data_IF_781517487613
#
_entry.id   IF_781517487613
#
_cell.length_a   1.000
_cell.length_b   1.000
_cell.length_c   1.000
_cell.angle_alpha   90.00
_cell.angle_beta   90.00
_cell.angle_gamma   90.00
#
_symmetry.space_group_name_H-M   'P 1'
#
loop_
_entity.id
_entity.type
_entity.pdbx_description
1 polymer ?
#
# COMPACT_ATOMS: atom_id res chain seq x y z
N UNK A 1 -10.36 -13.28 -28.47
CA UNK A 1 -10.13 -12.09 -26.88
C UNK A 1 -8.33 -12.41 -27.01
N UNK A 2 -7.63 -11.81 -27.74
CA UNK A 2 -6.69 -11.34 -26.90
C UNK A 2 -6.51 -10.42 -25.88
N UNK A 3 -6.47 -11.48 -24.92
CA UNK A 3 -6.04 -10.59 -23.31
C UNK A 3 -4.62 -9.83 -23.90
N UNK A 4 -4.94 -7.88 -23.23
CA UNK A 4 -3.83 -7.93 -23.84
C UNK A 4 -2.80 -8.21 -22.66
N UNK A 5 -1.38 -8.62 -23.50
CA UNK A 5 -0.25 -9.29 -22.81
C UNK A 5 0.37 -7.86 -22.03
N UNK A 6 0.08 -7.61 -20.68
CA UNK A 6 1.16 -6.60 -19.75
C UNK A 6 2.68 -7.22 -19.65
N UNK A 7 3.13 -6.05 -19.67
CA UNK A 7 5.18 -6.30 -19.17
C UNK A 7 4.81 -6.45 -17.15
N UNK A 8 6.06 -7.31 -17.47
CA UNK A 8 6.50 -7.66 -16.02
C UNK A 8 7.93 -7.19 -15.31
N UNK A 9 7.71 -6.59 -15.10
CA UNK A 9 9.75 -5.87 -14.35
C UNK A 9 9.93 -6.97 -13.01
N UNK A 10 10.89 -7.74 -13.56
CA UNK A 10 11.95 -7.87 -12.48
C UNK A 10 12.56 -7.06 -11.93
N UNK A 11 12.74 -7.61 -10.52
CA UNK A 11 13.63 -6.86 -9.61
C UNK A 11 14.25 -7.55 -8.69
N UNK A 12 15.64 -7.49 -8.46
CA UNK A 12 16.44 -8.31 -7.55
C UNK A 12 16.54 -7.55 -6.23
N UNK A 13 16.35 -8.17 -5.02
CA UNK A 13 16.91 -7.99 -3.69
C UNK A 13 17.45 -9.24 -3.27
N UNK A 14 18.66 -8.49 -2.41
CA UNK A 14 19.17 -9.25 -1.19
C UNK A 14 19.17 -9.13 0.30
N UNK A 15 18.71 -10.17 0.65
CA UNK A 15 18.82 -10.34 1.83
C UNK A 15 20.17 -10.69 2.62
N UNK A 16 20.60 -9.61 2.72
CA UNK A 16 21.92 -9.84 3.47
C UNK A 16 21.61 -10.61 5.08
N UNK A 17 22.06 -11.61 5.59
CA UNK A 17 21.92 -12.08 6.57
C UNK A 17 23.05 -12.57 7.71
N UNK A 18 23.02 -12.47 8.96
CA UNK A 18 24.58 -12.65 9.75
C UNK A 18 23.74 -13.97 11.05
N UNK A 19 24.48 -14.54 11.62
CA UNK A 19 24.23 -14.97 12.76
C UNK A 19 25.60 -14.44 13.73
N UNK A 20 25.34 -13.37 14.71
CA UNK A 20 26.36 -12.98 15.72
C UNK A 20 26.30 -14.13 16.57
N UNK A 21 25.41 -14.61 17.20
CA UNK A 21 25.20 -15.31 17.94
C UNK A 21 24.37 -17.00 17.78
N UNK A 22 24.21 -18.12 18.05
CA UNK A 22 24.21 -19.12 17.85
C UNK A 22 22.47 -19.92 17.48
N UNK A 23 21.92 -19.16 16.78
CA UNK A 23 20.34 -19.43 16.70
C UNK A 23 19.64 -17.80 16.58
N UNK A 24 20.59 -16.95 16.44
CA UNK A 24 19.98 -15.31 16.00
C UNK A 24 20.51 -14.74 15.29
N UNK A 25 20.05 -15.00 14.19
CA UNK A 25 19.53 -14.73 12.72
C UNK A 25 19.28 -13.18 12.75
N UNK A 26 19.49 -12.14 12.46
CA UNK A 26 19.78 -11.15 12.01
C UNK A 26 19.78 -10.81 10.38
N UNK A 27 18.57 -9.63 9.91
CA UNK A 27 19.22 -8.84 8.72
C UNK A 27 19.31 -7.75 8.48
N UNK A 28 20.24 -6.86 7.32
CA UNK A 28 20.54 -6.08 7.24
C UNK A 28 19.65 -5.14 6.55
N UNK A 29 18.91 -4.33 7.16
CA UNK A 29 17.60 -3.15 6.22
C UNK A 29 18.13 -1.88 6.22
N UNK A 30 17.65 -1.42 5.37
CA UNK A 30 17.87 0.03 5.34
C UNK A 30 16.83 0.89 5.37
N UNK A 31 16.94 2.22 6.15
CA UNK A 31 15.80 3.15 6.25
C UNK A 31 15.88 3.91 4.89
N UNK A 32 14.64 3.96 4.26
CA UNK A 32 14.81 4.80 3.23
C UNK A 32 14.34 5.97 3.51
N UNK A 33 14.68 7.06 2.88
CA UNK A 33 15.15 8.50 2.93
C UNK A 33 15.07 9.10 1.75
N UNK A 34 14.45 10.34 1.34
CA UNK A 34 14.64 11.37 -0.11
C UNK A 34 14.12 10.53 -1.09
N UNK A 35 13.42 9.04 -0.76
CA UNK A 35 12.90 8.33 -1.64
C UNK A 35 11.29 8.58 -2.58
N UNK A 36 10.84 8.40 -3.38
CA UNK A 36 9.73 8.48 -4.31
C UNK A 36 8.45 7.78 -4.33
N UNK A 37 8.97 6.49 -3.10
CA UNK A 37 8.10 5.66 -3.10
C UNK A 37 8.73 4.58 -1.35
N UNK A 38 7.52 4.60 -0.71
CA UNK A 38 8.23 4.18 0.55
C UNK A 38 9.36 4.38 1.42
N UNK A 39 8.67 6.01 1.38
CA UNK A 39 9.74 6.84 2.10
C UNK A 39 9.55 6.92 3.65
N UNK A 40 10.69 6.95 4.47
CA UNK A 40 10.90 6.40 6.11
C UNK A 40 10.13 4.88 6.25
N UNK A 41 10.18 4.33 5.17
CA UNK A 41 9.93 2.45 5.65
C UNK A 41 11.10 1.88 5.48
N UNK A 42 11.61 0.85 6.36
CA UNK A 42 12.76 -0.20 6.20
C UNK A 42 12.71 -1.11 4.73
N UNK A 43 13.62 -1.62 4.36
CA UNK A 43 13.97 -2.23 3.45
C UNK A 43 14.50 -2.90 3.42
N UNK A 44 15.28 -4.36 2.02
CA UNK A 44 16.42 -4.51 2.25
C UNK A 44 17.30 -3.69 2.22
N UNK A 45 18.71 -4.40 2.35
CA UNK A 45 19.88 -3.11 2.41
C UNK A 45 20.03 -2.96 0.62
N UNK A 46 19.83 -3.88 -0.29
CA UNK A 46 20.13 -3.72 -1.68
C UNK A 46 19.27 -4.61 -2.57
N UNK A 47 18.68 -3.31 -3.39
CA UNK A 47 17.52 -3.69 -4.37
C UNK A 47 17.29 -3.02 -5.16
N UNK A 48 17.16 -3.56 -6.63
CA UNK A 48 16.49 -2.93 -7.74
C UNK A 48 16.47 -3.86 -9.17
N UNK A 49 16.60 -3.18 -10.37
CA UNK A 49 15.41 -3.69 -11.92
C UNK A 49 16.45 -4.64 -12.04
N UNK A 50 16.38 -5.79 -12.63
CA UNK A 50 17.66 -6.73 -12.86
C UNK A 50 17.43 -6.25 -14.40
N UNK A 51 18.87 -5.82 -14.99
CA UNK A 51 18.91 -5.14 -16.20
C UNK A 51 18.85 -6.16 -16.90
N UNK A 52 18.96 -5.74 -18.77
CA UNK A 52 19.30 -5.97 -19.79
C UNK A 52 20.43 -7.35 -19.85
N UNK A 53 20.86 -8.64 -19.92
CA UNK A 53 21.65 -9.41 -20.13
C UNK A 53 22.04 -9.62 -18.35
N UNK A 54 21.42 -9.23 -18.09
CA UNK A 54 22.12 -10.32 -16.60
C UNK A 54 20.75 -10.75 -16.00
N UNK A 55 21.20 -12.21 -14.73
CA UNK A 55 20.08 -12.56 -14.20
C UNK A 55 19.48 -12.09 -12.79
N UNK A 56 18.91 -12.36 -12.06
CA UNK A 56 18.49 -11.89 -11.22
C UNK A 56 19.37 -11.86 -9.91
N UNK A 57 20.40 -13.13 -9.79
CA UNK A 57 21.22 -13.21 -9.43
C UNK A 57 22.60 -12.37 -9.24
N UNK A 58 22.59 -12.14 -10.65
CA UNK A 58 23.94 -10.98 -11.41
C UNK A 58 23.12 -9.61 -10.80
N UNK A 59 21.98 -9.67 -11.01
CA UNK A 59 21.74 -8.49 -10.47
C UNK A 59 21.63 -7.97 -8.88
N UNK A 60 21.36 -8.51 -8.19
CA UNK A 60 21.24 -8.92 -6.94
C UNK A 60 23.03 -8.49 -6.43
N UNK A 61 23.55 -8.86 -7.16
CA UNK A 61 25.32 -8.78 -6.87
C UNK A 61 25.62 -7.24 -7.40
N UNK A 62 25.23 -7.13 -8.18
CA UNK A 62 25.71 -5.51 -8.85
C UNK A 62 24.97 -4.49 -7.68
N UNK A 63 23.81 -4.71 -7.17
CA UNK A 63 23.31 -3.75 -6.45
C UNK A 63 23.86 -3.66 -4.91
N UNK A 64 24.32 -4.95 -4.66
CA UNK A 64 24.78 -5.23 -2.96
C UNK A 64 26.08 -4.34 -3.63
N UNK A 65 27.06 -3.85 -4.49
CA UNK A 65 28.16 -3.22 -4.89
C UNK A 65 27.63 -1.48 -4.65
N UNK A 66 26.36 -1.48 -5.45
CA UNK A 66 25.98 0.03 -5.72
C UNK A 66 25.58 0.41 -4.51
N UNK A 67 24.88 0.15 -3.89
CA UNK A 67 23.93 0.55 -2.93
C UNK A 67 24.93 0.25 -1.28
N UNK A 68 25.65 -0.91 -1.29
CA UNK A 68 25.94 -1.40 -0.11
C UNK A 68 27.54 -1.16 -0.06
N UNK A 69 28.30 -1.31 -1.02
CA UNK A 69 29.62 -1.26 -1.22
C UNK A 69 30.28 -2.39 -0.69
N UNK A 70 29.73 -3.38 -0.85
CA UNK A 70 29.91 -5.04 -0.58
C UNK A 70 30.40 -5.92 -1.72
N UNK A 71 31.01 -7.02 -1.53
CA UNK A 71 30.96 -7.92 -3.21
C UNK A 71 30.30 -9.28 -2.27
N UNK A 72 29.25 -9.90 -3.45
CA UNK A 72 28.95 -11.15 -3.31
C UNK A 72 29.14 -11.97 -4.27
N UNK A 73 29.15 -13.42 -4.60
CA UNK A 73 29.20 -13.83 -6.00
C UNK A 73 28.10 -14.74 -6.13
N UNK A 74 27.26 -14.13 -7.15
CA UNK A 74 26.08 -15.07 -7.59
C UNK A 74 25.82 -16.07 -7.28
N UNK A 75 26.95 -17.11 -7.32
CA UNK A 75 27.21 -18.41 -7.34
C UNK A 75 26.79 -18.47 -5.60
N UNK A 76 26.88 -18.02 -4.83
CA UNK A 76 26.61 -17.72 -3.55
C UNK A 76 25.34 -17.60 -2.77
N UNK A 77 25.00 -17.05 -4.19
CA UNK A 77 23.34 -16.27 -3.43
C UNK A 77 22.09 -17.46 -3.52
N UNK A 78 21.08 -17.69 -2.46
CA UNK A 78 20.52 -18.90 -2.09
C UNK A 78 19.09 -18.14 -3.15
N UNK A 79 18.38 -18.56 -3.63
CA UNK A 79 17.06 -17.92 -3.69
C UNK A 79 15.86 -18.14 -2.18
N UNK A 80 15.02 -17.04 -1.60
CA UNK A 80 14.48 -17.17 -0.56
C UNK A 80 13.48 -17.44 -0.57
N UNK A 81 12.53 -15.94 -1.70
CA UNK A 81 11.31 -16.12 -2.26
C UNK A 81 11.02 -15.36 -3.10
N UNK A 82 10.12 -15.30 -4.11
CA UNK A 82 9.33 -14.70 -5.19
C UNK A 82 8.27 -14.38 -4.98
N UNK A 83 8.30 -12.11 -4.86
CA UNK A 83 7.13 -11.91 -4.79
C UNK A 83 6.74 -11.13 -6.02
N UNK A 84 5.08 -12.33 -6.53
CA UNK A 84 4.95 -11.15 -7.52
C UNK A 84 3.67 -10.10 -6.72
N UNK A 85 3.96 -8.85 -7.68
CA UNK A 85 2.76 -7.76 -6.95
C UNK A 85 2.21 -6.93 -7.94
N UNK A 86 1.27 -6.90 -7.70
CA UNK A 86 0.18 -5.58 -8.34
C UNK A 86 -0.21 -4.68 -7.97
N UNK A 87 -1.11 -3.33 -8.77
CA UNK A 87 -1.79 -2.10 -7.57
C UNK A 87 -3.17 -2.17 -8.82
N UNK A 88 -4.05 -2.34 -7.94
CA UNK A 88 -5.62 -2.68 -8.39
C UNK A 88 -5.77 -0.74 -9.15
N UNK A 89 -5.22 -0.03 -8.33
CA UNK A 89 -5.38 1.53 -8.94
C UNK A 89 -4.17 1.60 -10.01
N UNK A 90 -3.84 1.44 -11.28
CA UNK A 90 -2.81 2.16 -11.88
C UNK A 90 -2.44 3.22 -11.97
N UNK A 91 -0.92 3.51 -11.73
CA UNK A 91 -0.49 4.73 -11.62
C UNK A 91 -0.13 4.83 -13.64
N UNK A 92 0.36 6.28 -13.45
CA UNK A 92 1.33 6.97 -15.15
C UNK A 92 2.60 6.23 -14.71
N UNK A 93 2.88 4.67 -14.32
CA UNK A 93 3.82 3.70 -14.22
C UNK A 93 3.51 2.64 -14.07
N UNK A 94 2.53 1.87 -14.97
CA UNK A 94 1.96 0.75 -15.27
C UNK A 94 3.12 -0.22 -14.47
N UNK A 95 4.22 -0.40 -15.20
CA UNK A 95 5.74 -0.69 -15.03
C UNK A 95 6.37 -0.77 -13.65
N UNK A 96 5.83 0.18 -13.03
CA UNK A 96 6.46 -0.17 -12.17
C UNK A 96 5.19 -0.61 -10.47
N UNK A 97 4.53 -1.04 -11.19
CA UNK A 97 3.26 -1.68 -10.15
C UNK A 97 2.89 -3.17 -10.52
N UNK A 98 3.40 -3.59 -12.09
CA UNK A 98 3.19 -4.80 -11.81
C UNK A 98 4.56 -5.26 -12.41
N UNK A 99 5.15 -6.15 -10.71
CA UNK A 99 7.16 -6.60 -10.15
C UNK A 99 6.43 -8.19 -10.12
N UNK A 100 7.76 -8.47 -10.54
CA UNK A 100 8.12 -10.20 -9.70
C UNK A 100 9.27 -9.62 -9.26
N UNK A 101 9.04 -9.61 -7.95
CA UNK A 101 10.10 -9.06 -6.80
C UNK A 101 10.80 -10.71 -6.54
N UNK A 102 12.45 -10.78 -7.16
CA UNK A 102 13.21 -12.05 -6.59
C UNK A 102 13.72 -11.82 -5.39
N UNK A 103 13.70 -12.72 -4.11
CA UNK A 103 14.00 -12.37 -3.08
C UNK A 103 15.94 -13.53 -2.93
N UNK A 104 16.71 -12.98 -2.73
CA UNK A 104 17.89 -13.83 -2.34
C UNK A 104 18.96 -13.70 -1.47
N UNK A 105 19.18 -14.44 -0.57
CA UNK A 105 19.71 -14.52 0.84
C UNK A 105 21.72 -14.72 0.26
N UNK A 106 22.14 -13.80 0.99
CA UNK A 106 23.54 -14.14 1.05
C UNK A 106 24.36 -14.08 2.98
N UNK A 107 24.53 -15.16 3.61
CA UNK A 107 25.64 -15.09 4.59
C UNK A 107 26.97 -14.81 4.28
N UNK A 108 27.99 -15.09 3.13
CA UNK A 108 28.91 -14.78 2.96
C UNK A 108 29.24 -13.28 1.42
N UNK A 109 30.21 -12.61 2.18
CA UNK A 109 30.61 -11.89 1.18
C UNK A 109 31.97 -10.76 1.92
N UNK A 110 32.51 -10.20 0.71
CA UNK A 110 33.76 -9.02 1.27
C UNK A 110 33.38 -8.13 1.21
N UNK A 111 33.96 -6.94 2.71
CA UNK A 111 33.39 -5.96 2.63
C UNK A 111 32.44 -5.50 4.02
N UNK A 112 32.40 -4.20 4.19
CA UNK A 112 31.53 -3.80 5.27
C UNK A 112 30.49 -3.06 4.59
N UNK A 113 29.35 -3.37 4.81
CA UNK A 113 28.14 -3.00 4.42
C UNK A 113 27.99 -1.38 4.62
N UNK A 114 28.31 -0.44 3.85
CA UNK A 114 27.87 0.90 4.11
C UNK A 114 26.82 2.02 3.25
N UNK A 115 26.23 2.52 3.54
CA UNK A 115 25.39 3.91 2.67
C UNK A 115 26.24 4.11 1.43
N UNK A 116 26.01 4.00 0.23
CA UNK A 116 26.55 4.81 -0.75
C UNK A 116 25.54 5.57 -1.43
N UNK A 117 24.49 5.66 -0.92
CA UNK A 117 23.29 6.39 -1.48
C UNK A 117 22.99 7.31 -0.67
N UNK A 118 23.49 8.58 -0.15
CA UNK A 118 23.39 9.55 0.68
C UNK A 118 21.82 9.93 0.91
N UNK A 119 21.56 10.23 -0.63
CA UNK A 119 20.26 10.63 -0.76
C UNK A 119 18.79 9.83 -0.80
N UNK A 120 19.31 8.57 -0.66
CA UNK A 120 17.76 8.18 -0.59
C UNK A 120 17.90 7.26 0.40
N UNK A 121 19.09 6.70 1.35
CA UNK A 121 19.05 6.11 2.34
C UNK A 121 19.38 6.73 3.63
N UNK A 122 18.71 6.59 4.56
CA UNK A 122 18.64 7.28 6.17
C UNK A 122 19.84 6.80 6.82
N UNK A 123 19.44 5.44 7.19
CA UNK A 123 20.11 4.29 8.30
C UNK A 123 20.10 2.98 7.79
N UNK A 124 21.48 2.20 8.08
CA UNK A 124 21.65 1.01 7.97
C UNK A 124 21.53 0.31 9.20
N UNK A 125 20.85 -1.09 9.43
CA UNK A 125 20.93 -1.42 10.58
C UNK A 125 20.40 -2.48 10.61
N UNK A 126 21.20 -3.76 11.92
CA UNK A 126 20.70 -5.25 11.64
C UNK A 126 19.58 -5.24 12.59
N UNK A 127 18.57 -6.05 12.19
CA UNK A 127 17.39 -6.47 12.98
C UNK A 127 17.66 -7.83 12.87
N UNK A 128 16.75 -8.32 14.41
CA UNK A 128 16.40 -9.88 14.61
C UNK A 128 15.55 -9.86 13.70
N UNK A 129 15.91 -11.67 12.60
CA UNK A 129 14.70 -11.69 11.62
C UNK A 129 13.07 -11.98 12.24
N UNK A 130 12.74 -12.33 13.75
CA UNK A 130 11.67 -12.65 14.40
C UNK A 130 11.38 -11.47 15.04
N UNK A 131 12.11 -9.95 15.23
CA UNK A 131 12.05 -9.02 15.54
C UNK A 131 12.08 -7.78 14.97
N UNK A 132 11.61 -8.04 13.56
CA UNK A 132 11.38 -6.43 12.50
C UNK A 132 11.31 -5.62 13.20
N UNK A 133 11.28 -4.25 12.39
CA UNK A 133 10.70 -2.84 12.82
C UNK A 133 9.28 -2.28 12.49
N UNK A 134 8.49 -2.18 12.90
CA UNK A 134 7.40 -1.88 12.59
C UNK A 134 6.95 -1.78 11.18
N UNK A 135 7.67 -0.50 10.28
CA UNK A 135 7.54 -0.25 9.18
C UNK A 135 8.35 -0.76 8.12
N UNK A 136 8.31 -2.10 7.94
CA UNK A 136 9.04 -2.40 7.00
C UNK A 136 8.31 -2.95 5.43
N UNK A 137 8.65 -2.48 4.24
CA UNK A 137 7.77 -2.28 3.35
C UNK A 137 6.97 -3.85 3.19
N UNK A 138 5.62 -3.98 2.80
CA UNK A 138 4.52 -4.95 3.22
C UNK A 138 4.96 -5.48 2.15
N UNK A 139 4.97 -6.05 0.90
CA UNK A 139 5.68 -6.79 0.18
C UNK A 139 6.95 -7.33 0.36
N UNK A 140 8.03 -6.62 0.65
CA UNK A 140 9.60 -7.13 1.05
C UNK A 140 9.31 -8.11 2.82
N UNK A 141 8.22 -7.69 3.45
CA UNK A 141 7.87 -7.89 4.65
C UNK A 141 6.88 -9.97 4.52
N UNK A 142 6.65 -9.84 3.83
CA UNK A 142 6.11 -11.05 3.69
C UNK A 142 7.51 -12.27 3.06
N UNK A 143 8.10 -11.99 2.30
CA UNK A 143 9.64 -12.61 1.65
C UNK A 143 10.30 -12.48 3.05
N UNK A 144 10.57 -12.16 4.40
CA UNK A 144 11.44 -11.45 4.72
C UNK A 144 11.10 -12.66 6.40
N UNK A 145 9.36 -13.21 6.06
CA UNK A 145 8.80 -13.65 7.31
C UNK A 145 9.05 -15.30 6.71
N UNK A 146 9.01 -15.81 5.46
CA UNK A 146 9.37 -16.94 5.06
C UNK A 146 11.20 -17.35 5.17
N UNK A 147 11.77 -15.84 5.19
CA UNK A 147 13.19 -16.27 5.51
C UNK A 147 13.40 -16.44 6.67
N UNK A 148 12.26 -15.89 7.79
CA UNK A 148 12.26 -16.06 9.21
C UNK A 148 12.22 -17.76 9.24
N UNK A 149 10.96 -17.90 8.74
CA UNK A 149 10.44 -19.12 8.82
C UNK A 149 11.59 -20.82 8.50
N UNK A 150 12.66 -19.95 7.63
CA UNK A 150 13.54 -20.72 7.50
C UNK A 150 12.94 -21.94 6.25
N UNK A 151 12.18 -20.84 5.32
CA UNK A 151 11.51 -21.37 4.20
C UNK A 151 12.57 -21.28 3.10
N UNK A 152 12.32 -21.48 1.91
CA UNK A 152 13.55 -21.57 0.58
C UNK A 152 12.55 -21.73 -0.71
N UNK A 153 13.01 -20.79 -2.12
CA UNK A 153 12.03 -20.39 -2.79
C UNK A 153 10.33 -20.51 -2.96
N UNK A 154 10.07 -19.73 -2.02
CA UNK A 154 8.67 -19.74 -1.99
C UNK A 154 8.16 -18.67 -2.58
N UNK A 155 6.58 -18.90 -2.94
CA UNK A 155 6.00 -17.64 -3.96
C UNK A 155 5.04 -17.22 -3.56
N UNK A 156 4.91 -15.66 -2.95
CA UNK A 156 3.76 -14.51 -2.89
C UNK A 156 3.41 -14.05 -3.72
N UNK A 157 2.14 -14.03 -3.75
CA UNK A 157 1.26 -13.07 -4.70
C UNK A 157 0.55 -11.89 -3.89
N UNK A 158 1.10 -10.61 -3.79
CA UNK A 158 0.61 -9.60 -3.39
C UNK A 158 -0.44 -8.69 -4.20
N UNK A 159 -1.43 -7.44 -3.38
CA UNK A 159 -2.38 -6.97 -3.94
C UNK A 159 -3.41 -7.62 -4.65
N UNK A 160 -3.29 -9.08 -4.99
CA UNK A 160 -4.06 -9.60 -6.02
C UNK A 160 -5.22 -9.84 -5.43
N UNK A 161 -5.69 -9.77 -3.83
CA UNK A 161 -7.05 -10.31 -3.24
C UNK A 161 -7.12 -9.16 -2.62
N UNK A 162 -6.75 -7.90 -3.31
CA UNK A 162 -7.31 -6.55 -2.63
C UNK A 162 -8.50 -5.85 -3.13
N UNK A 163 -9.42 -6.02 -2.35
CA UNK A 163 -11.09 -5.58 -2.62
C UNK A 163 -11.22 -4.19 -2.28
N UNK A 164 -11.22 -3.05 -3.18
CA UNK A 164 -11.78 -1.73 -3.05
C UNK A 164 -12.96 -1.48 -2.53
N UNK A 165 -13.66 -1.37 -1.34
CA UNK A 165 -15.23 -0.90 -1.28
C UNK A 165 -15.00 0.63 -0.72
N UNK A 166 -16.30 1.48 -1.64
CA UNK A 166 -15.63 3.08 -1.13
C UNK A 166 -17.02 3.36 -0.66
N UNK A 167 -16.90 3.77 0.76
CA UNK A 167 -17.68 4.63 1.76
C UNK A 167 -17.94 5.69 1.75
N UNK A 168 -19.57 6.20 1.18
CA UNK A 168 -19.47 8.09 1.49
C UNK A 168 -20.93 8.09 1.55
N UNK A 169 -21.48 8.94 2.26
CA UNK A 169 -22.77 9.87 2.60
C UNK A 169 -22.79 11.21 1.24
N UNK A 170 -23.90 10.55 1.06
CA UNK A 170 -24.12 11.89 -0.40
C UNK A 170 -25.37 12.35 -0.56
N UNK A 171 -25.48 13.65 -0.74
CA UNK A 171 -26.60 14.29 -0.83
C UNK A 171 -27.46 13.96 -2.10
N UNK A 172 -28.19 14.41 -1.82
CA UNK A 172 -29.78 14.37 -3.20
C UNK A 172 -29.15 15.48 -4.63
N UNK A 173 -28.38 16.38 -4.23
CA UNK A 173 -27.69 17.06 -5.41
C UNK A 173 -26.24 16.86 -5.66
N UNK A 174 -25.87 15.49 -5.16
CA UNK A 174 -24.54 14.72 -5.12
C UNK A 174 -23.30 15.16 -4.19
N UNK A 175 -23.46 16.56 -3.44
CA UNK A 175 -22.23 16.91 -2.89
C UNK A 175 -22.13 16.11 -1.64
N UNK A 176 -21.01 15.82 -1.10
CA UNK A 176 -20.28 15.19 0.07
C UNK A 176 -19.43 16.12 0.96
N UNK A 177 -19.65 18.00 1.04
CA UNK A 177 -19.10 18.64 1.64
C UNK A 177 -18.36 19.55 0.78
N UNK A 178 -17.51 20.62 1.38
CA UNK A 178 -16.69 21.85 0.66
C UNK A 178 -15.31 21.08 0.80
N UNK A 179 -14.58 20.11 1.70
CA UNK A 179 -13.38 20.02 1.30
C UNK A 179 -12.86 20.78 2.58
N UNK A 180 -13.63 20.89 3.45
CA UNK A 180 -12.76 21.62 4.73
C UNK A 180 -13.48 20.97 6.35
N UNK A 181 -15.28 20.13 5.68
CA UNK A 181 -15.79 19.84 6.90
C UNK A 181 -17.16 18.64 6.13
N UNK A 182 -17.67 18.44 7.21
CA UNK A 182 -18.48 17.23 6.37
C UNK A 182 -19.83 18.16 6.85
N UNK A 183 -20.83 18.30 5.79
CA UNK A 183 -21.73 19.34 5.50
C UNK A 183 -22.87 19.43 6.67
N UNK A 184 -22.91 17.84 7.23
CA UNK A 184 -23.92 17.49 8.18
C UNK A 184 -23.42 16.71 8.88
N UNK A 185 -24.50 16.29 10.08
CA UNK A 185 -23.87 15.72 11.60
C UNK A 185 -25.31 14.39 11.47
N UNK A 186 -24.62 13.53 11.29
CA UNK A 186 -25.58 12.31 11.17
C UNK A 186 -25.20 11.36 11.66
N UNK A 187 -25.46 11.14 12.62
CA UNK A 187 -25.23 10.10 14.05
C UNK A 187 -25.55 8.54 13.28
N UNK A 188 -26.57 8.28 12.69
CA UNK A 188 -26.48 6.94 12.02
C UNK A 188 -25.77 6.53 11.24
N UNK A 189 -25.54 7.91 10.32
CA UNK A 189 -24.45 7.52 9.40
C UNK A 189 -23.24 6.69 9.85
N UNK A 190 -22.51 7.90 10.81
CA UNK A 190 -21.63 7.60 11.97
C UNK A 190 -21.33 6.11 12.63
N UNK A 191 -22.42 5.93 12.63
CA UNK A 191 -23.04 4.35 13.33
C UNK A 191 -22.42 3.40 12.36
N UNK A 192 -23.31 3.40 11.19
CA UNK A 192 -23.10 2.74 10.13
C UNK A 192 -21.49 2.73 9.61
N UNK A 193 -21.19 3.77 9.48
CA UNK A 193 -19.99 4.04 9.12
C UNK A 193 -19.23 3.06 10.07
N UNK A 194 -18.77 3.23 11.19
CA UNK A 194 -17.99 2.86 12.46
C UNK A 194 -17.89 1.40 12.46
N UNK A 195 -19.58 0.58 12.08
CA UNK A 195 -19.70 -0.95 12.22
C UNK A 195 -18.91 -1.74 11.11
N UNK A 196 -19.45 -0.89 10.16
CA UNK A 196 -18.54 -1.52 8.12
C UNK A 196 -17.15 -0.95 8.44
N UNK A 197 -16.64 -0.39 8.97
CA UNK A 197 -15.53 0.11 8.73
C UNK A 197 -14.26 -0.70 9.61
N UNK A 198 -14.90 -1.15 10.97
CA UNK A 198 -13.96 -1.86 12.03
C UNK A 198 -12.75 -2.62 11.62
N UNK A 199 -12.00 -3.00 12.02
CA UNK A 199 -11.05 -3.91 12.01
C UNK A 199 -10.65 -3.84 10.62
N UNK A 200 -10.80 -3.44 9.38
CA UNK A 200 -10.46 -2.47 8.58
C UNK A 200 -9.64 -1.63 8.18
N UNK A 201 -9.07 -1.36 6.97
CA UNK A 201 -8.03 0.07 6.14
C UNK A 201 -8.61 0.52 5.90
N UNK A 202 -9.01 1.85 6.60
CA UNK A 202 -9.16 3.14 5.82
C UNK A 202 -8.27 3.67 4.80
N UNK A 203 -8.84 4.41 4.00
CA UNK A 203 -7.84 4.96 3.12
C UNK A 203 -8.27 5.95 2.45
N UNK A 204 -7.72 7.05 2.91
CA UNK A 204 -8.58 8.42 2.44
C UNK A 204 -7.80 10.02 2.16
N UNK A 205 -7.70 11.12 1.22
CA UNK A 205 -6.69 12.01 1.64
C UNK A 205 -6.98 13.08 2.34
N UNK A 206 -5.99 13.91 2.45
CA UNK A 206 -5.09 14.85 3.74
C UNK A 206 -6.26 15.40 3.64
N UNK A 207 -7.58 16.28 2.87
CA UNK A 207 -8.48 16.90 3.38
C UNK A 207 -9.53 16.32 3.99
N UNK A 208 -9.89 15.29 3.89
CA UNK A 208 -10.77 14.11 4.84
C UNK A 208 -10.15 14.00 6.00
N UNK A 209 -9.17 13.64 6.26
CA UNK A 209 -8.49 13.16 7.25
C UNK A 209 -8.39 14.81 8.33
N UNK A 210 -8.19 16.55 8.06
CA UNK A 210 -8.36 17.54 8.63
C UNK A 210 -9.56 17.44 8.71
N UNK A 211 -10.84 16.98 8.05
CA UNK A 211 -11.90 17.07 8.69
C UNK A 211 -12.90 16.40 9.98
N UNK A 212 -12.09 15.21 10.12
CA UNK A 212 -12.11 14.15 11.38
C UNK A 212 -11.00 14.16 12.30
N UNK A 213 -9.89 15.08 11.69
CA UNK A 213 -9.43 15.46 13.12
C UNK A 213 -8.07 14.72 13.29
N UNK A 214 -8.57 13.05 13.44
CA UNK A 214 -7.47 12.16 13.99
C UNK A 214 -8.21 10.40 13.70
N UNK A 215 -7.05 9.96 13.91
CA UNK A 215 -7.61 8.42 13.64
C UNK A 215 -8.67 7.40 13.97
N UNK A 216 -9.24 6.84 13.50
CA UNK A 216 -10.16 6.21 13.86
C UNK A 216 -10.32 5.06 14.40
N UNK A 217 -10.37 4.87 15.88
CA UNK A 217 -9.82 3.89 17.07
C UNK A 217 -10.38 2.71 16.36
N UNK A 218 -9.37 1.58 16.59
CA UNK A 218 -10.22 0.00 16.06
C UNK A 218 -9.92 -0.26 14.38
N UNK A 219 -9.39 0.85 13.68
CA UNK A 219 -8.92 1.14 12.55
C UNK A 219 -7.42 1.35 12.07
N UNK A 220 -7.33 0.43 10.90
CA UNK A 220 -5.63 1.24 10.71
C UNK A 220 -5.77 2.06 9.46
N UNK A 221 -5.49 3.54 9.60
CA UNK A 221 -6.08 4.59 9.14
C UNK A 221 -4.53 5.14 7.82
N UNK A 222 -4.89 5.40 6.95
CA UNK A 222 -3.84 5.37 5.68
C UNK A 222 -4.21 6.81 5.11
N UNK A 223 -3.24 7.81 5.34
CA UNK A 223 -3.76 9.28 4.61
C UNK A 223 -2.62 9.77 3.42
N UNK A 224 -3.24 10.05 2.31
CA UNK A 224 -2.81 10.11 0.98
C UNK A 224 -2.69 11.49 1.22
N UNK A 225 -1.11 11.83 0.82
CA UNK A 225 -0.87 13.16 0.50
C UNK A 225 0.48 13.54 -0.59
N UNK A 226 0.48 14.66 -0.92
CA UNK A 226 1.29 15.32 -1.73
C UNK A 226 2.85 15.84 -0.84
N UNK A 227 1.72 16.12 -0.17
CA UNK A 227 3.03 17.08 1.33
C UNK A 227 4.04 15.88 1.83
N UNK A 228 5.27 16.02 1.12
CA UNK A 228 6.46 15.84 2.10
C UNK A 228 6.62 16.18 3.14
N UNK A 229 7.17 15.08 4.03
CA UNK A 229 7.32 15.28 5.68
C UNK A 229 6.12 15.65 6.33
N UNK A 230 4.98 15.31 5.93
CA UNK A 230 3.69 15.85 6.20
C UNK A 230 3.46 14.19 7.20
N UNK A 231 2.95 13.96 8.35
CA UNK A 231 2.74 13.32 9.72
C UNK A 231 1.60 13.52 10.09
N UNK A 232 1.04 12.10 10.71
CA UNK A 232 -0.48 12.14 11.21
C UNK A 232 -0.36 10.94 12.47
N UNK A 233 -0.34 11.47 13.41
CA UNK A 233 -0.55 10.54 14.90
C UNK A 233 -1.19 9.59 14.54
N UNK A 234 -1.17 8.32 14.98
CA UNK A 234 -1.99 7.17 14.75
C UNK A 234 -2.43 6.99 13.12
N UNK A 235 -1.82 7.47 12.13
CA UNK A 235 -1.99 6.97 10.69
C UNK A 235 -0.48 7.14 9.64
N UNK A 236 -0.75 5.69 9.04
CA UNK A 236 0.47 5.93 8.05
C UNK A 236 0.25 6.75 7.19
N UNK A 237 0.81 7.20 6.64
CA UNK A 237 1.67 8.35 5.17
C UNK A 237 1.75 7.91 3.98
N UNK A 238 1.30 7.94 2.83
CA UNK A 238 1.04 7.31 1.60
C UNK A 238 1.21 8.94 0.96
N UNK A 239 2.38 8.82 -0.25
CA UNK A 239 2.37 9.89 -1.05
C UNK A 239 1.56 9.49 -2.72
N UNK A 240 1.31 8.18 -2.78
CA UNK A 240 0.30 7.80 -3.87
C UNK A 240 -0.81 7.01 -3.80
N UNK A 241 -2.06 6.48 -4.37
CA UNK A 241 -2.76 5.96 -4.44
C UNK A 241 -2.15 4.61 -3.93
N UNK A 242 -1.00 4.37 -4.99
CA UNK A 242 -0.21 2.80 -4.67
C UNK A 242 -0.03 2.65 -3.79
N UNK A 243 1.24 3.48 -3.31
CA UNK A 243 1.57 3.84 -1.97
C UNK A 243 1.12 3.05 -0.85
N UNK A 244 -0.50 3.58 -0.80
CA UNK A 244 -1.00 3.76 0.14
C UNK A 244 -2.13 2.06 0.26
N UNK A 245 -2.40 1.50 -0.96
CA UNK A 245 -2.85 0.32 -1.19
C UNK A 245 -1.55 -0.55 -1.19
N UNK A 246 0.05 -0.45 -1.34
CA UNK A 246 0.96 -1.46 -0.78
C UNK A 246 0.58 -1.52 0.80
N UNK A 247 0.33 -0.36 1.61
CA UNK A 247 0.47 0.04 2.80
C UNK A 247 -0.94 -1.03 3.11
N UNK A 248 -1.82 -0.91 2.43
CA UNK A 248 -3.07 -1.63 2.77
C UNK A 248 -2.58 -2.91 2.71
N UNK A 249 -2.11 -3.68 2.22
CA UNK A 249 -1.81 -4.84 1.66
C UNK A 249 -3.14 -5.60 1.24
N UNK A 250 -3.57 -7.05 0.68
CA UNK A 250 -4.46 -7.90 0.59
C UNK A 250 -5.87 -7.75 1.71
N UNK A 251 -7.10 -7.73 1.08
CA UNK A 251 -8.24 -7.74 1.99
C UNK A 251 -9.35 -6.67 1.63
N UNK A 252 -9.93 -6.50 2.71
CA UNK A 252 -11.25 -5.45 2.21
C UNK A 252 -10.27 -3.76 2.32
N UNK A 253 -10.35 -3.08 2.06
CA UNK A 253 -9.58 -1.52 2.18
C UNK A 253 -11.00 -0.32 1.52
N UNK A 254 -11.17 0.11 2.90
CA UNK A 254 -12.03 1.30 2.65
C UNK A 254 -11.71 2.63 2.06
N UNK A 255 -12.14 3.14 1.08
CA UNK A 255 -12.29 4.46 0.49
C UNK A 255 -12.86 5.33 1.34
N UNK A 256 -12.54 6.28 2.13
CA UNK A 256 -13.30 7.05 2.89
C UNK A 256 -13.12 8.33 2.41
N UNK A 257 -12.68 8.61 0.88
CA UNK A 257 -12.83 9.77 0.11
C UNK A 257 -11.56 10.84 0.57
N UNK A 258 -11.37 11.87 0.51
CA UNK A 258 -11.86 12.94 -0.09
C UNK A 258 -12.06 12.35 -1.57
N UNK A 259 -13.19 13.72 -2.26
CA UNK A 259 -13.62 13.61 -4.11
C UNK A 259 -12.80 13.39 -4.92
N UNK A 260 -11.07 13.59 -4.84
CA UNK A 260 -10.06 13.30 -5.56
C UNK A 260 -9.41 11.99 -5.67
N UNK A 261 -9.65 11.47 -4.31
CA UNK A 261 -9.44 9.95 -3.95
C UNK A 261 -10.66 8.60 -4.54
N UNK A 262 -11.80 9.08 -4.50
CA UNK A 262 -13.30 8.73 -5.16
C UNK A 262 -12.90 8.77 -6.54
N UNK A 263 -12.90 10.10 -7.30
CA UNK A 263 -12.13 10.02 -8.92
C UNK A 263 -11.22 8.83 -8.96
N UNK A 264 -10.56 8.83 -8.53
CA UNK A 264 -9.04 8.18 -8.73
C UNK A 264 -9.56 7.04 -8.52
N UNK A 265 -10.43 5.90 -7.90
CA UNK A 265 -10.61 5.33 -7.05
C UNK A 265 -12.18 4.49 -7.57
N UNK A 266 -12.79 4.81 -8.23
CA UNK A 266 -13.96 4.25 -8.64
C UNK A 266 -13.95 3.39 -9.79
N UNK A 267 -13.20 3.53 -10.56
CA UNK A 267 -13.11 2.64 -12.23
C UNK A 267 -12.26 1.78 -12.01
N UNK A 268 -11.66 1.58 -10.18
CA UNK A 268 -11.40 0.44 -9.83
C UNK A 268 -12.11 -0.44 -8.79
N UNK A 269 -13.12 0.34 -8.18
CA UNK A 269 -13.51 -0.49 -6.89
C UNK A 269 -14.43 -1.84 -7.17
N UNK A 270 -14.61 -2.17 -6.70
CA UNK A 270 -15.55 -3.47 -6.28
C UNK A 270 -16.97 -3.45 -5.61
N UNK A 271 -17.04 -2.56 -4.83
CA UNK A 271 -18.03 -2.07 -4.31
C UNK A 271 -18.73 -0.87 -3.95
N UNK A 272 -19.23 -0.16 -4.23
CA UNK A 272 -19.70 1.10 -3.08
C UNK A 272 -20.96 0.83 -1.93
N UNK A 273 -20.99 1.84 -0.57
CA UNK A 273 -21.58 1.99 0.20
C UNK A 273 -21.61 3.21 0.30
N UNK A 274 -23.23 3.39 -0.17
CA UNK A 274 -23.53 4.92 -0.40
C UNK A 274 -24.31 4.98 0.62
N UNK A 275 -24.59 5.94 1.62
CA UNK A 275 -25.59 6.59 2.55
C UNK A 275 -26.26 7.65 1.78
N UNK A 276 -27.35 7.48 1.44
CA UNK A 276 -28.23 8.65 0.94
C UNK A 276 -29.06 9.67 1.98
N UNK A 277 -28.67 10.89 1.18
CA UNK A 277 -28.90 11.83 1.99
C UNK A 277 -29.89 12.85 1.68
N UNK A 278 -30.97 13.14 2.19
CA UNK A 278 -31.99 13.96 1.46
C UNK A 278 -31.96 15.41 1.28
N UNK A 279 -30.73 15.88 2.07
CA UNK A 279 -30.16 17.23 2.04
C UNK A 279 -29.70 17.67 0.02
N UNK A 280 -29.66 19.16 0.26
CA UNK A 280 -28.77 19.37 -0.98
C UNK A 280 -28.04 20.51 -0.18
N UNK A 281 -26.69 20.35 0.62
CA UNK A 281 -25.52 20.74 0.80
C UNK A 281 -24.94 21.63 -0.23
N UNK A 282 -24.20 23.29 0.13
CA UNK A 282 -23.38 23.89 -0.44
C UNK A 282 -22.29 23.19 -0.58
N UNK A 283 -21.25 23.25 -0.96
CA UNK A 283 -20.31 22.47 -1.31
C UNK A 283 -19.91 22.54 -3.08
N UNK A 284 -18.67 22.34 -3.23
CA UNK A 284 -17.97 21.78 -4.80
C UNK A 284 -17.18 20.29 -4.88
N UNK A 285 -16.99 19.65 -3.46
CA UNK A 285 -17.00 18.19 -3.41
C UNK A 285 -18.13 17.50 -3.68
N UNK A 286 -18.09 16.74 -4.96
CA UNK A 286 -19.27 15.66 -5.49
C UNK A 286 -18.77 14.28 -4.80
N UNK A 287 -19.14 13.50 -4.85
CA UNK A 287 -18.79 11.92 -4.93
C UNK A 287 -19.36 11.80 -6.99
N UNK A 288 -18.43 10.99 -7.38
CA UNK A 288 -18.58 10.43 -9.03
C UNK A 288 -19.77 10.10 -9.12
N UNK A 289 -20.23 10.20 -10.18
CA UNK A 289 -21.62 9.87 -11.09
C UNK A 289 -21.24 7.91 -10.64
N UNK A 290 -22.87 7.36 -10.01
CA UNK A 290 -22.66 5.78 -10.28
C UNK A 290 -23.48 5.88 -11.56
N UNK A 291 -22.35 5.14 -12.40
CA UNK A 291 -22.96 4.51 -13.83
C UNK A 291 -23.91 3.40 -14.07
N UNK A 292 -25.08 3.40 -14.13
CA UNK A 292 -25.67 1.93 -14.24
C UNK A 292 -25.81 0.64 -15.30
N UNK A 293 -24.50 1.27 -16.48
CA UNK A 293 -23.94 0.10 -16.68
C UNK A 293 -22.68 -0.46 -16.51
N UNK A 294 -22.15 0.24 -14.94
CA UNK A 294 -20.94 0.04 -14.75
C UNK A 294 -21.07 -0.50 -13.48
N UNK A 295 -22.17 -0.27 -12.88
CA UNK A 295 -23.15 -0.46 -11.30
C UNK A 295 -24.08 -1.55 -11.20
N UNK A 296 -24.34 -1.78 -10.33
CA UNK A 296 -25.30 -2.60 -9.79
C UNK A 296 -25.78 -2.82 -8.88
N UNK A 297 -26.54 -2.33 -8.20
CA UNK A 297 -27.73 -1.99 -6.66
C UNK A 297 -28.33 -3.49 -6.35
N UNK A 298 -27.30 -3.62 -5.54
CA UNK A 298 -27.51 -5.25 -4.95
C UNK A 298 -28.33 -5.67 -3.63
N UNK A 299 -28.19 -4.12 -2.97
CA UNK A 299 -28.58 -4.10 -1.75
C UNK A 299 -29.48 -2.63 -1.30
N UNK A 300 -30.35 -2.27 -0.81
CA UNK A 300 -31.25 -1.51 -0.35
C UNK A 300 -31.62 -1.27 0.86
N UNK A 301 -31.39 -1.04 2.40
CA UNK A 301 -31.63 -0.41 3.45
C UNK A 301 -32.35 0.80 3.50
N UNK A 302 -33.69 0.86 3.78
CA UNK A 302 -34.26 2.23 3.89
C UNK A 302 -33.65 3.00 5.47
N UNK A 303 -33.68 4.20 5.35
CA UNK A 303 -33.31 4.48 7.10
C UNK A 303 -34.48 6.36 7.03
N UNK A 304 -33.92 6.63 8.11
CA UNK A 304 -35.16 7.72 8.30
C UNK A 304 -33.95 8.97 8.53
N UNK A 305 -35.60 10.04 7.51
CA UNK A 305 -34.66 11.57 6.92
C UNK A 305 -33.72 12.41 8.05
N UNK A 306 -32.94 12.95 8.07
CA UNK A 306 -32.43 12.77 6.89
C UNK A 306 -31.75 11.92 6.04
N UNK A 307 -31.85 10.41 6.22
CA UNK A 307 -31.04 9.20 5.76
C UNK A 307 -32.18 8.46 5.09
N UNK A 308 -31.92 8.85 3.66
CA UNK A 308 -33.21 7.89 3.30
C UNK A 308 -32.88 6.55 2.71
N UNK A 309 -31.61 6.14 2.64
CA UNK A 309 -30.83 4.62 2.11
C UNK A 309 -29.66 4.60 2.45
N UNK A 310 -29.46 2.96 3.34
CA UNK A 310 -28.12 3.15 3.20
C UNK A 310 -28.03 1.62 1.61
N UNK A 311 -27.26 1.96 0.51
CA UNK A 311 -27.40 1.54 -0.53
C UNK A 311 -25.73 0.71 -1.06
N UNK A 312 -26.19 -0.34 -1.26
CA UNK A 312 -24.85 -1.17 -1.97
C UNK A 312 -24.94 -1.51 -2.93
N UNK A 313 -23.77 -1.24 -3.86
CA UNK A 313 -23.37 -1.43 -5.34
C UNK A 313 -22.31 -1.99 -5.72
N UNK A 314 -22.47 -3.20 -6.40
CA UNK A 314 -21.20 -3.72 -6.55
C UNK A 314 -21.35 -3.65 -7.91
N UNK A 315 -20.02 -3.89 -8.91
CA UNK A 315 -19.59 -3.59 -10.65
C UNK A 315 -19.90 -4.89 -11.07
N UNK A 316 -20.72 -4.55 -12.17
CA UNK A 316 -21.20 -5.57 -13.13
C UNK A 316 -20.15 -6.35 -13.90
#
# INVERSE_FOLDING_TARGET
MTQDRFALVPAAYLVLLREPEAGRREVLLQLRRGTAYMDGWWACGAAGHVEQGETALQGAAREAREELGIEVLPEDLDLAATVQRTCVVPSDHPELEERIDIFVTATAWTGEPTIQEEGKAGELRWWPLDELPERVVPHERAALQSVAAGERGTFHAFGFEQRLTLIAAVGRNGVIGDGREMPWHLPEDLRFFKSTTMDGVLVMGRGTWDSIGRALPGRSTIVVTRQPGWSAPGAEVAHSLCEALTIAGDGEVFVAGGGQIYAQTIGHAHRLLLTQVDLEPQGQTRFPTVDPDLWQEVSRTPGEPPVTAWVTWERR
#
